data_IF_694437128506
#
_entry.id   IF_694437128506
#
_cell.length_a   1.000
_cell.length_b   1.000
_cell.length_c   1.000
_cell.angle_alpha   90.00
_cell.angle_beta   90.00
_cell.angle_gamma   90.00
#
_symmetry.space_group_name_H-M   'P 1'
#
loop_
_entity.id
_entity.type
_entity.pdbx_description
1 polymer ?
#
# COMPACT_ATOMS: atom_id res chain seq x y z
N UNK A 1 -4.68 -12.69 -18.19
CA UNK A 1 -3.77 -12.88 -17.01
C UNK A 1 -4.45 -13.57 -15.91
N UNK A 2 -3.22 -14.88 -15.46
CA UNK A 2 -4.12 -15.34 -14.29
C UNK A 2 -3.78 -15.37 -13.40
N UNK A 3 -5.27 -14.64 -11.97
CA UNK A 3 -4.83 -14.17 -10.81
C UNK A 3 -3.61 -14.80 -9.98
N UNK A 4 -3.29 -16.23 -10.51
CA UNK A 4 -2.65 -17.14 -9.49
C UNK A 4 -1.07 -17.11 -9.30
N UNK A 5 -0.74 -16.27 -10.52
CA UNK A 5 0.74 -15.68 -11.01
C UNK A 5 1.19 -14.05 -10.47
N UNK A 6 -0.04 -13.90 -9.99
CA UNK A 6 -0.14 -12.34 -9.12
C UNK A 6 0.46 -12.64 -7.97
N UNK A 7 -0.32 -13.24 -7.03
CA UNK A 7 -0.60 -13.75 -5.67
C UNK A 7 1.04 -14.02 -5.29
N UNK A 8 1.37 -15.06 -6.41
CA UNK A 8 3.11 -15.95 -6.06
C UNK A 8 3.66 -14.62 -6.71
N UNK A 9 3.98 -13.59 -7.03
CA UNK A 9 4.66 -12.60 -7.26
C UNK A 9 4.68 -11.92 -6.33
N UNK A 10 3.53 -11.16 -5.82
CA UNK A 10 3.32 -10.52 -4.63
C UNK A 10 4.14 -11.18 -3.43
N UNK A 11 3.69 -12.19 -3.06
CA UNK A 11 4.49 -12.99 -2.16
C UNK A 11 5.64 -13.38 -2.28
N UNK A 12 6.14 -13.59 -3.04
CA UNK A 12 7.89 -13.25 -3.47
C UNK A 12 8.54 -11.86 -3.46
N UNK A 13 7.52 -10.65 -3.74
CA UNK A 13 8.04 -9.53 -3.64
C UNK A 13 8.13 -9.33 -1.82
N UNK A 14 6.94 -9.46 -1.39
CA UNK A 14 6.81 -9.63 -0.15
C UNK A 14 8.55 -9.80 1.00
N UNK A 15 8.36 -11.00 0.58
CA UNK A 15 9.60 -11.78 1.17
C UNK A 15 11.35 -11.25 0.75
N UNK A 16 11.44 -10.91 -1.03
CA UNK A 16 12.57 -9.80 -1.20
C UNK A 16 12.26 -8.62 -0.36
N UNK A 17 11.26 -8.25 0.03
CA UNK A 17 11.39 -6.52 0.57
C UNK A 17 12.08 -7.17 2.31
N UNK A 18 11.69 -7.86 2.53
CA UNK A 18 11.90 -8.18 3.65
C UNK A 18 13.03 -8.75 4.09
N UNK A 19 13.57 -9.35 3.10
CA UNK A 19 15.01 -9.77 3.02
C UNK A 19 16.19 -8.40 2.85
N UNK A 20 15.52 -7.79 1.74
CA UNK A 20 16.08 -6.62 1.55
C UNK A 20 16.31 -5.55 2.71
N UNK A 21 16.00 -5.53 4.09
CA UNK A 21 15.73 -4.85 4.63
C UNK A 21 14.50 -3.73 4.29
N UNK A 22 14.19 -3.35 3.31
CA UNK A 22 13.38 -2.53 3.04
C UNK A 22 11.79 -2.21 3.80
N UNK A 23 11.72 -3.45 4.43
CA UNK A 23 10.27 -3.47 5.32
C UNK A 23 10.88 -4.54 6.63
N UNK A 24 11.11 -3.24 7.65
CA UNK A 24 11.34 -3.76 8.81
C UNK A 24 10.29 -4.15 9.64
N UNK A 25 10.28 -5.51 9.96
CA UNK A 25 9.12 -6.27 11.28
C UNK A 25 9.24 -5.68 12.68
N UNK A 26 10.39 -4.15 12.44
CA UNK A 26 9.95 -4.13 14.19
C UNK A 26 9.14 -3.37 14.54
N UNK A 27 8.50 -3.82 15.53
CA UNK A 27 7.38 -3.38 15.84
C UNK A 27 7.98 -3.03 17.35
N UNK A 28 8.84 -1.93 17.54
CA UNK A 28 8.88 -0.79 18.60
C UNK A 28 7.59 -0.38 19.14
N UNK A 29 6.58 -0.77 19.64
CA UNK A 29 5.09 -0.75 20.17
C UNK A 29 5.22 -0.11 20.82
N UNK A 30 4.89 1.63 20.73
CA UNK A 30 4.75 2.91 20.84
C UNK A 30 3.76 2.96 21.70
N UNK A 31 4.12 3.10 23.28
CA UNK A 31 2.97 2.73 24.26
C UNK A 31 1.94 4.25 24.24
N UNK A 32 2.71 4.79 24.00
CA UNK A 32 2.24 6.61 24.19
C UNK A 32 1.01 7.05 22.81
N UNK A 33 0.36 7.55 23.18
CA UNK A 33 0.11 8.70 21.56
C UNK A 33 0.92 9.37 20.89
N UNK A 34 1.13 8.91 19.84
CA UNK A 34 2.41 10.04 19.14
C UNK A 34 1.47 11.04 18.05
N UNK A 35 1.20 12.56 18.47
CA UNK A 35 0.52 13.37 17.07
C UNK A 35 1.29 12.87 16.02
N UNK A 36 0.80 12.32 15.13
CA UNK A 36 0.73 12.31 13.47
C UNK A 36 0.34 12.93 12.70
N UNK A 37 0.86 13.94 12.03
CA UNK A 37 0.77 14.97 11.32
C UNK A 37 0.89 14.98 9.68
N UNK A 38 0.03 15.05 8.65
CA UNK A 38 0.35 14.46 7.26
C UNK A 38 1.10 15.81 7.00
N UNK A 39 2.43 15.80 6.39
CA UNK A 39 2.89 16.67 5.26
C UNK A 39 2.74 16.51 4.25
N UNK A 40 3.00 17.45 3.22
CA UNK A 40 3.26 17.34 1.59
C UNK A 40 4.25 16.82 1.19
N UNK A 41 4.59 16.47 -0.16
CA UNK A 41 5.59 16.13 -0.21
C UNK A 41 6.64 17.01 -0.19
N UNK A 42 8.04 16.68 -0.82
CA UNK A 42 8.80 17.84 -1.22
C UNK A 42 9.14 18.20 -2.95
N UNK A 43 9.12 19.62 -3.42
CA UNK A 43 9.02 20.17 -4.61
C UNK A 43 9.45 18.73 -5.30
N UNK A 44 8.74 18.62 -6.21
CA UNK A 44 8.79 17.87 -7.62
C UNK A 44 8.76 16.18 -6.83
N UNK A 45 8.14 15.85 -6.16
CA UNK A 45 7.91 14.45 -5.35
C UNK A 45 6.23 14.14 -5.37
N UNK A 46 5.77 13.44 -5.92
CA UNK A 46 3.97 12.62 -5.33
C UNK A 46 4.21 12.20 -3.98
N UNK A 47 3.16 12.15 -3.39
CA UNK A 47 2.58 11.10 -2.26
C UNK A 47 2.18 10.01 -2.37
N UNK A 48 1.88 8.89 -3.07
CA UNK A 48 1.46 7.69 -2.85
C UNK A 48 1.15 7.47 -1.67
N UNK A 49 -0.19 7.58 -1.00
CA UNK A 49 -0.99 6.80 -0.09
C UNK A 49 -2.00 6.03 -0.11
N UNK A 50 -1.89 4.40 0.30
CA UNK A 50 -2.99 3.57 -0.05
C UNK A 50 -3.27 3.04 1.33
N UNK A 51 -4.46 2.09 1.02
CA UNK A 51 -4.97 1.46 2.13
C UNK A 51 -5.56 -0.07 1.32
N UNK A 52 -5.33 -1.14 2.63
CA UNK A 52 -6.42 -2.47 2.32
C UNK A 52 -7.60 -2.81 3.23
N UNK A 53 -8.44 -3.01 2.67
CA UNK A 53 -9.68 -3.46 3.66
C UNK A 53 -9.79 -5.05 3.26
N UNK A 54 -10.44 -5.79 4.39
CA UNK A 54 -10.84 -7.10 4.25
C UNK A 54 -12.31 -6.82 5.00
N UNK A 55 -13.05 -6.98 4.45
CA UNK A 55 -14.66 -7.58 4.83
C UNK A 55 -14.93 -9.04 6.08
N UNK A 56 -15.19 -8.90 6.50
CA UNK A 56 -14.99 -10.23 7.25
C UNK A 56 -15.73 -11.64 6.54
N UNK A 57 -16.03 -11.45 5.79
CA UNK A 57 -16.34 -12.42 4.80
C UNK A 57 -15.42 -13.06 3.97
N UNK A 58 -13.75 -12.43 4.19
CA UNK A 58 -13.04 -12.68 3.68
C UNK A 58 -12.48 -11.87 2.16
N UNK A 59 -13.51 -10.67 2.08
CA UNK A 59 -13.65 -10.39 0.75
C UNK A 59 -12.26 -9.12 0.95
N UNK A 60 -11.46 -9.26 0.01
CA UNK A 60 -10.51 -7.60 -0.17
C UNK A 60 -10.97 -6.71 -0.92
N UNK A 61 -10.65 -5.38 -0.76
CA UNK A 61 -10.60 -4.15 -1.47
C UNK A 61 -9.31 -3.46 -1.11
N UNK A 62 -8.91 -2.75 -2.03
CA UNK A 62 -8.25 -1.72 -1.55
C UNK A 62 -7.72 -0.32 -2.85
N UNK A 63 -7.08 0.60 -2.42
CA UNK A 63 -7.12 1.73 -3.23
C UNK A 63 -6.23 2.46 -2.69
N UNK A 64 -5.89 3.71 -3.25
CA UNK A 64 -4.77 5.55 -2.97
C UNK A 64 -5.60 6.29 -3.33
N UNK A 65 -4.79 7.07 -3.01
CA UNK A 65 -4.97 8.50 -3.61
C UNK A 65 -3.15 8.74 -3.73
N UNK A 66 -2.72 9.82 -5.01
CA UNK A 66 -1.52 10.35 -5.15
C UNK A 66 -1.65 11.93 -5.18
N UNK A 67 -1.06 12.60 -4.42
CA UNK A 67 -0.70 13.81 -4.30
C UNK A 67 0.53 14.45 -4.85
N UNK A 68 0.33 15.80 -5.46
CA UNK A 68 1.47 16.72 -6.01
C UNK A 68 2.27 17.55 -4.25
N UNK A 69 3.25 18.26 -5.13
CA UNK A 69 4.18 19.05 -4.25
C UNK A 69 3.13 19.97 -3.19
N UNK A 70 2.60 20.30 -4.04
CA UNK A 70 1.38 20.92 -3.35
C UNK A 70 0.04 20.60 -2.10
N UNK A 71 0.57 19.29 -2.52
CA UNK A 71 -0.40 18.51 -1.40
C UNK A 71 -1.97 18.29 -2.29
N UNK A 72 -2.09 18.15 -3.29
CA UNK A 72 -3.16 18.37 -3.80
C UNK A 72 -3.38 16.47 -4.28
N UNK A 73 -4.74 16.00 -4.67
CA UNK A 73 -4.89 14.41 -5.03
C UNK A 73 -5.06 15.35 -6.44
N UNK A 74 -4.07 14.57 -7.35
CA UNK A 74 -3.83 14.61 -8.68
C UNK A 74 -4.84 13.33 -9.17
N UNK A 75 -4.61 12.22 -8.40
CA UNK A 75 -5.22 10.76 -8.94
C UNK A 75 -6.17 9.77 -7.72
N UNK A 76 -6.79 9.15 -7.78
CA UNK A 76 -7.16 8.27 -6.89
C UNK A 76 -7.57 6.80 -7.72
N UNK A 77 -7.59 5.97 -6.87
CA UNK A 77 -7.90 4.80 -6.97
C UNK A 77 -8.80 3.63 -6.13
N UNK A 78 -8.85 2.66 -6.64
CA UNK A 78 -9.53 1.02 -5.58
C UNK A 78 -9.81 0.33 -6.70
N UNK A 79 -9.93 -0.86 -6.19
CA UNK A 79 -10.12 -2.01 -6.49
C UNK A 79 -10.47 -3.28 -5.97
N UNK A 80 -10.91 -4.47 -6.26
CA UNK A 80 -11.52 -5.10 -5.85
C UNK A 80 -10.87 -6.37 -5.89
N UNK A 81 -10.19 -7.30 -4.88
CA UNK A 81 -9.21 -7.79 -4.84
C UNK A 81 -9.10 -9.83 -4.70
N UNK A 82 -10.37 -9.79 -4.66
CA UNK A 82 -11.12 -11.05 -4.37
C UNK A 82 -11.09 -11.62 -2.49
N UNK A 83 -10.61 -12.94 -2.76
CA UNK A 83 -10.63 -13.49 -1.48
C UNK A 83 -8.99 -13.61 -1.45
N UNK A 84 -8.46 -12.57 -0.55
CA UNK A 84 -6.66 -12.47 0.13
C UNK A 84 -6.76 -12.17 1.44
N UNK A 85 -5.51 -12.22 2.17
CA UNK A 85 -5.33 -12.17 3.09
C UNK A 85 -5.31 -10.33 3.95
N UNK A 86 -5.63 -9.79 4.66
CA UNK A 86 -5.68 -8.40 4.67
C UNK A 86 -3.88 -8.00 4.76
N UNK A 87 -2.77 -8.73 4.75
CA UNK A 87 -1.79 -8.48 4.44
C UNK A 87 -1.54 -7.84 2.84
N UNK A 88 -1.48 -8.66 2.31
CA UNK A 88 -2.32 -9.11 0.49
C UNK A 88 -3.06 -7.70 0.00
N UNK A 89 -4.21 -7.38 0.85
CA UNK A 89 -4.85 -6.27 -0.12
C UNK A 89 -3.63 -4.94 0.66
N UNK A 90 -3.21 -4.92 1.51
CA UNK A 90 -2.47 -3.78 1.69
C UNK A 90 -1.79 -3.71 0.67
N UNK A 91 -0.44 -4.42 0.29
CA UNK A 91 0.61 -4.47 -0.73
C UNK A 91 -0.04 -4.65 -2.07
N UNK A 92 -0.97 -5.10 -2.55
CA UNK A 92 -1.75 -5.04 -3.78
C UNK A 92 -2.05 -3.47 -4.25
N UNK A 93 -2.70 -2.72 -3.37
CA UNK A 93 -2.77 -1.37 -3.01
C UNK A 93 -1.32 -0.93 -3.41
N UNK A 94 -0.48 -0.82 -2.47
CA UNK A 94 0.78 -0.67 -3.14
C UNK A 94 1.33 -1.16 -4.11
N UNK A 95 1.12 -1.88 -4.78
CA UNK A 95 1.58 -2.38 -6.07
C UNK A 95 1.11 -1.56 -7.58
N UNK A 96 -0.16 -1.38 -6.97
CA UNK A 96 -1.08 -0.53 -7.91
C UNK A 96 -0.75 1.00 -7.94
N UNK A 97 -0.99 1.37 -6.80
CA UNK A 97 -0.45 2.73 -6.96
C UNK A 97 1.14 3.23 -7.48
N UNK A 98 1.87 2.15 -6.91
CA UNK A 98 3.22 2.52 -7.47
C UNK A 98 3.25 2.22 -9.10
N UNK A 99 2.27 1.68 -9.76
CA UNK A 99 2.66 1.30 -11.36
C UNK A 99 1.63 2.82 -11.90
N UNK A 100 1.08 3.73 -11.06
CA UNK A 100 0.22 4.64 -11.01
C UNK A 100 0.88 5.85 -10.71
N UNK A 101 2.14 5.98 -9.90
CA UNK A 101 3.01 7.56 -9.91
C UNK A 101 4.30 7.12 -10.91
N UNK A 102 4.13 8.07 -11.17
CA UNK A 102 5.04 8.85 -12.32
C UNK A 102 6.04 9.94 -11.95
#
# INVERSE_FOLDING_TARGET
>A
MNATRIIKRTHHLVESLLKAGIIHADRKRVTYPVAVTWKKPKDRWSKLNTDGALKGCGLATGGGVIRNELGDITWGFYDFYGTCSILEAELKAVAIGLQLCW
#
